data_IF_248047403660
#
_entry.id   IF_248047403660
#
_cell.length_a   1.000
_cell.length_b   1.000
_cell.length_c   1.000
_cell.angle_alpha   90.00
_cell.angle_beta   90.00
_cell.angle_gamma   90.00
#
_symmetry.space_group_name_H-M   'P 1'
#
loop_
_entity.id
_entity.type
_entity.pdbx_description
1 polymer ?
#
# COMPACT_ATOMS: atom_id res chain seq x y z
N UNK A 1 1.04 14.66 14.06
CA UNK A 1 0.74 14.00 13.28
C UNK A 1 -0.10 14.51 11.76
N UNK A 2 -0.87 15.48 11.99
CA UNK A 2 -1.90 16.05 10.50
C UNK A 2 -0.85 16.68 9.84
N UNK A 3 0.41 17.50 9.88
CA UNK A 3 1.26 17.53 8.46
C UNK A 3 1.70 16.40 7.80
N UNK A 4 1.85 15.20 8.31
CA UNK A 4 2.73 14.09 7.45
C UNK A 4 1.59 13.33 6.47
N UNK A 5 0.47 13.52 7.12
CA UNK A 5 -0.68 12.48 6.65
C UNK A 5 -1.29 13.50 5.06
N UNK A 6 -1.73 14.92 5.67
CA UNK A 6 -2.03 16.02 4.14
C UNK A 6 -1.07 15.91 3.06
N UNK A 7 0.36 15.78 3.68
CA UNK A 7 1.36 15.74 2.78
C UNK A 7 1.51 14.90 2.32
N UNK A 8 1.05 13.31 2.40
CA UNK A 8 1.59 12.00 1.44
C UNK A 8 0.24 12.42 0.37
N UNK A 9 -0.87 12.62 0.56
CA UNK A 9 -1.79 12.85 -0.39
C UNK A 9 -2.06 14.04 -1.15
N UNK A 10 -0.95 15.27 -1.13
CA UNK A 10 -0.66 16.03 -1.98
C UNK A 10 0.32 15.74 -3.06
N UNK A 11 0.93 14.62 -2.11
CA UNK A 11 2.21 14.20 -2.92
C UNK A 11 1.87 12.85 -4.09
N UNK A 12 0.87 11.99 -3.78
CA UNK A 12 0.72 11.20 -4.71
C UNK A 12 -0.48 12.00 -5.80
N UNK A 13 -0.99 12.89 -5.51
CA UNK A 13 -2.07 13.76 -6.34
C UNK A 13 -0.95 14.41 -7.70
N UNK A 14 0.43 15.20 -6.90
CA UNK A 14 0.83 15.45 -8.22
C UNK A 14 1.59 14.64 -8.38
N UNK A 15 2.11 12.95 -7.97
CA UNK A 15 3.30 12.87 -8.79
C UNK A 15 2.70 11.52 -9.54
N UNK A 16 0.65 11.42 -9.29
CA UNK A 16 0.22 10.10 -10.13
C UNK A 16 0.79 9.79 -11.67
N UNK A 17 0.54 11.06 -12.44
CA UNK A 17 1.02 10.47 -13.65
C UNK A 17 2.71 9.48 -13.98
N UNK A 18 3.80 9.88 -12.77
CA UNK A 18 4.99 9.15 -13.39
C UNK A 18 4.16 8.06 -11.84
N UNK A 19 3.88 7.58 -11.28
CA UNK A 19 3.84 7.17 -10.04
C UNK A 19 3.79 5.50 -10.86
N UNK A 20 2.55 5.28 -11.14
CA UNK A 20 2.59 4.19 -11.93
C UNK A 20 3.61 3.55 -12.65
N UNK A 21 4.20 4.63 -13.59
CA UNK A 21 5.41 4.12 -13.91
C UNK A 21 7.24 3.41 -13.52
N UNK A 22 6.84 3.90 -12.21
CA UNK A 22 8.27 3.55 -10.90
C UNK A 22 7.49 2.56 -9.76
N UNK A 23 6.07 2.48 -9.86
CA UNK A 23 5.59 1.42 -9.05
C UNK A 23 6.18 0.15 -9.18
N UNK A 24 7.23 -0.16 -9.24
CA UNK A 24 6.96 -1.80 -9.41
C UNK A 24 7.08 -2.32 -8.18
N UNK A 25 8.08 -2.04 -7.45
CA UNK A 25 7.58 -2.92 -5.79
C UNK A 25 6.66 -2.77 -5.64
N UNK A 26 5.47 -2.17 -5.84
CA UNK A 26 3.83 -1.84 -5.34
C UNK A 26 3.33 -3.35 -6.32
N UNK A 27 3.82 -3.47 -7.42
CA UNK A 27 2.99 -3.96 -8.33
C UNK A 27 3.67 -5.64 -7.95
N UNK A 28 4.95 -5.77 -7.52
CA UNK A 28 5.66 -6.80 -7.01
C UNK A 28 4.51 -7.56 -5.46
N UNK A 29 4.21 -6.71 -4.71
CA UNK A 29 3.53 -7.09 -3.13
C UNK A 29 2.49 -7.31 -3.54
N UNK A 30 1.60 -6.58 -4.41
CA UNK A 30 0.26 -7.27 -4.99
C UNK A 30 0.18 -8.28 -5.39
N UNK A 31 1.28 -8.36 -6.33
CA UNK A 31 1.12 -9.93 -7.34
C UNK A 31 1.47 -11.07 -5.63
N UNK A 32 2.54 -10.31 -4.98
CA UNK A 32 2.63 -11.66 -3.56
C UNK A 32 1.58 -11.91 -2.97
N UNK A 33 0.69 -10.34 -2.50
CA UNK A 33 -0.61 -10.56 -1.75
C UNK A 33 -1.49 -11.55 -1.87
N UNK A 34 -1.91 -11.23 -3.38
CA UNK A 34 -2.72 -11.93 -4.20
C UNK A 34 -2.77 -13.54 -4.09
N UNK A 35 -1.61 -14.04 -4.09
CA UNK A 35 -1.47 -15.59 -3.91
C UNK A 35 -1.62 -15.79 -2.76
N UNK A 36 -2.11 -15.34 -1.35
CA UNK A 36 -2.48 -15.74 -0.15
C UNK A 36 -4.23 -16.01 -0.34
N UNK A 37 -4.76 -15.60 -1.08
CA UNK A 37 -6.36 -15.81 -1.40
C UNK A 37 -6.72 -17.07 -1.63
N UNK A 38 -7.37 -17.72 -0.92
CA UNK A 38 -7.87 -18.77 -0.83
C UNK A 38 -9.23 -19.23 -1.72
N UNK A 39 -9.47 -18.55 -2.19
CA UNK A 39 -10.69 -18.56 -3.23
C UNK A 39 -10.72 -17.76 -4.49
N UNK A 40 -11.44 -18.28 -5.47
CA UNK A 40 -10.90 -17.69 -6.74
C UNK A 40 -12.56 -17.33 -7.38
N UNK A 41 -13.19 -17.34 -6.77
CA UNK A 41 -14.64 -16.38 -6.73
C UNK A 41 -15.13 -15.67 -5.52
N UNK A 42 -15.26 -14.20 -5.92
CA UNK A 42 -16.10 -13.31 -4.73
C UNK A 42 -17.02 -12.49 -5.63
N UNK A 43 -17.92 -12.02 -4.50
CA UNK A 43 -19.22 -11.44 -4.98
C UNK A 43 -18.92 -9.75 -5.00
N UNK A 44 -18.34 -9.65 -3.54
CA UNK A 44 -17.76 -8.17 -2.97
C UNK A 44 -16.55 -7.80 -2.55
N UNK A 45 -15.89 -7.27 -3.41
CA UNK A 45 -14.47 -6.90 -3.29
C UNK A 45 -14.42 -5.18 -2.97
N UNK A 46 -13.51 -5.50 -1.59
CA UNK A 46 -12.98 -3.72 -1.36
C UNK A 46 -11.39 -3.46 -1.45
N UNK A 47 -11.13 -2.54 -2.14
CA UNK A 47 -9.92 -2.65 -2.32
C UNK A 47 -8.97 -1.21 -1.38
N UNK A 48 -8.81 -0.81 -0.56
CA UNK A 48 -8.62 0.18 0.01
C UNK A 48 -7.23 0.44 0.20
N UNK A 49 -7.52 1.84 -0.80
CA UNK A 49 -6.35 2.35 -1.01
C UNK A 49 -5.54 2.28 -2.57
N UNK A 50 -6.94 1.85 -3.65
CA UNK A 50 -6.16 1.02 -4.40
C UNK A 50 -5.57 1.14 -5.90
N UNK A 51 -5.48 3.04 -5.44
CA UNK A 51 -4.08 4.06 -6.24
C UNK A 51 -4.40 3.57 -7.81
N UNK A 52 -3.72 3.10 -8.56
CA UNK A 52 -3.48 2.80 -10.20
C UNK A 52 -4.04 1.66 -10.34
N UNK A 53 -4.28 0.83 -9.62
CA UNK A 53 -5.27 -0.66 -9.42
C UNK A 53 -3.64 -1.61 -9.65
N UNK A 54 -2.88 -1.39 -8.60
CA UNK A 54 -2.05 -2.97 -8.61
C UNK A 54 -2.44 -3.86 -8.19
N UNK A 55 -3.26 -3.70 -6.96
CA UNK A 55 -4.39 -5.05 -6.63
C UNK A 55 -5.40 -5.61 -7.71
N UNK A 56 -5.85 -4.78 -8.79
CA UNK A 56 -6.42 -5.19 -9.72
C UNK A 56 -5.87 -5.97 -10.89
N UNK A 57 -4.65 -5.22 -10.90
CA UNK A 57 -3.97 -6.17 -12.10
C UNK A 57 -3.55 -7.70 -11.55
N UNK A 58 -3.04 -7.45 -10.34
CA UNK A 58 -2.88 -8.98 -9.72
C UNK A 58 -3.98 -9.70 -9.35
N UNK A 59 -4.84 -9.41 -9.58
CA UNK A 59 -6.20 -10.39 -9.18
C UNK A 59 -6.42 -11.04 -10.45
N UNK A 60 -6.51 -10.29 -11.91
CA UNK A 60 -6.29 -10.26 -13.24
C UNK A 60 -5.46 -11.45 -13.55
N UNK A 61 -4.16 -11.12 -13.21
CA UNK A 61 -3.30 -12.37 -13.71
C UNK A 61 -3.48 -13.11 -12.83
N UNK A 62 -4.37 -13.50 -11.77
CA UNK A 62 -4.46 -14.90 -11.03
C UNK A 62 -5.71 -15.42 -11.46
N UNK A 63 -6.65 -14.99 -12.67
CA UNK A 63 -8.07 -15.17 -13.05
C UNK A 63 -9.28 -15.26 -11.38
N UNK A 64 -9.04 -14.27 -10.92
CA UNK A 64 -10.07 -14.11 -9.61
C UNK A 64 -11.25 -13.49 -10.26
N UNK A 65 -12.60 -14.47 -10.34
CA UNK A 65 -13.27 -13.80 -10.95
C UNK A 65 -13.85 -13.00 -10.10
N UNK A 66 -14.79 -11.82 -9.99
CA UNK A 66 -15.46 -10.66 -9.30
C UNK A 66 -16.47 -10.36 -9.62
N UNK A 67 -17.88 -9.80 -8.92
CA UNK A 67 -19.00 -9.73 -9.35
C UNK A 67 -18.87 -8.20 -9.36
N UNK A 68 -18.94 -7.45 -7.91
CA UNK A 68 -18.62 -6.52 -7.63
C UNK A 68 -17.09 -5.81 -6.91
N UNK A 69 -16.39 -5.23 -7.98
CA UNK A 69 -15.02 -4.60 -7.67
C UNK A 69 -14.85 -3.20 -7.13
N UNK A 70 -15.04 -2.55 -5.39
CA UNK A 70 -14.87 -1.54 -5.24
C UNK A 70 -12.89 -1.10 -5.19
N UNK A 71 -13.07 -0.13 -6.08
CA UNK A 71 -11.81 0.54 -6.08
C UNK A 71 -12.18 2.23 -5.11
N UNK A 72 -11.50 1.65 -3.61
CA UNK A 72 -11.09 3.36 -3.02
C UNK A 72 -10.05 3.48 -2.66
N UNK A 73 -9.93 5.07 -3.23
CA UNK A 73 -8.58 5.92 -2.63
C UNK A 73 -9.04 7.27 -3.11
N UNK A 74 -8.31 8.09 -1.65
CA UNK A 74 -8.22 9.17 -1.38
C UNK A 74 -7.78 10.21 -2.70
N UNK A 75 -6.91 10.12 -3.85
CA UNK A 75 -6.06 10.67 -4.94
C UNK A 75 -7.22 10.16 -6.07
N UNK A 76 -7.97 11.31 -6.18
CA UNK A 76 -8.87 11.48 -7.69
C UNK A 76 -7.64 11.11 -8.81
N UNK A 77 -6.61 11.62 -8.89
CA UNK A 77 -5.97 11.58 -9.64
C UNK A 77 -4.88 10.16 -9.36
N UNK A 78 -5.01 9.38 -8.61
CA UNK A 78 -4.39 7.73 -9.15
C UNK A 78 -5.71 6.80 -9.60
N UNK A 79 -7.18 7.28 -9.27
CA UNK A 79 -8.18 6.90 -9.58
C UNK A 79 -8.48 7.14 -10.84
N UNK A 80 -8.31 7.76 -11.93
CA UNK A 80 -8.01 8.08 -12.60
C UNK A 80 -7.36 7.28 -13.78
N UNK A 81 -6.01 6.55 -13.30
CA UNK A 81 -5.17 5.91 -14.06
C UNK A 81 -5.61 4.59 -13.67
N UNK A 82 -6.73 4.42 -12.96
CA UNK A 82 -7.40 2.68 -12.55
C UNK A 82 -7.54 2.03 -13.82
N UNK A 83 -7.39 1.15 -14.04
CA UNK A 83 -8.31 -0.05 -15.27
C UNK A 83 -9.90 0.17 -14.62
N UNK A 84 -10.37 0.58 -16.02
CA UNK A 84 -12.02 0.84 -15.61
C UNK A 84 -12.53 -0.85 -16.70
N UNK A 85 -11.74 -1.59 -16.97
CA UNK A 85 -12.44 -2.75 -18.20
C UNK A 85 -11.41 -4.02 -17.19
N UNK A 86 -12.23 -5.33 -17.25
CA UNK A 86 -11.78 -6.38 -17.15
C UNK A 86 -12.64 -7.36 -17.45
N UNK A 87 -11.38 -8.65 -17.54
CA UNK A 87 -12.28 -10.03 -18.45
C UNK A 87 -13.35 -10.92 -16.95
N UNK A 88 -12.25 -10.47 -16.04
CA UNK A 88 -12.60 -11.35 -14.94
C UNK A 88 -13.27 -10.56 -13.76
N UNK A 89 -13.51 -9.41 -13.87
CA UNK A 89 -14.94 -8.18 -12.63
C UNK A 89 -15.71 -7.97 -13.61
N UNK A 90 -16.70 -8.48 -13.11
CA UNK A 90 -18.08 -7.79 -13.68
C UNK A 90 -18.60 -6.25 -13.62
N UNK A 91 -17.98 -5.71 -12.42
CA UNK A 91 -18.39 -4.90 -12.62
C UNK A 91 -17.62 -3.76 -11.34
N UNK A 92 -17.08 -2.26 -11.78
CA UNK A 92 -15.93 -1.84 -10.85
C UNK A 92 -16.52 -0.28 -10.37
N UNK A 93 -16.59 0.21 -9.30
CA UNK A 93 -16.99 1.36 -8.56
C UNK A 93 -15.20 2.06 -7.99
N UNK A 94 -15.59 3.32 -8.69
CA UNK A 94 -14.61 3.99 -8.12
C UNK A 94 -15.23 4.94 -7.14
N UNK A 95 -14.48 4.77 -5.81
CA UNK A 95 -14.73 5.65 -4.54
C UNK A 95 -14.02 6.67 -4.15
N UNK A 96 -13.94 8.22 -4.41
CA UNK A 96 -12.88 8.64 -3.87
C UNK A 96 -12.97 9.40 -2.40
N UNK A 97 -12.28 8.66 -1.24
CA UNK A 97 -12.56 8.62 0.21
C UNK A 97 -11.50 8.49 0.90
N UNK A 98 -11.36 8.80 1.87
CA UNK A 98 -10.51 8.44 3.04
C UNK A 98 -10.77 6.98 3.46
N UNK A 99 -9.92 5.99 3.54
CA UNK A 99 -10.53 4.97 3.81
C UNK A 99 -10.49 5.11 5.45
N UNK A 100 -10.19 5.89 6.48
CA UNK A 100 -10.67 5.93 7.52
C UNK A 100 -12.12 5.87 7.77
N UNK A 101 -12.72 7.57 6.73
CA UNK A 101 -13.76 7.65 7.21
C UNK A 101 -14.83 7.15 5.79
N UNK A 102 -14.13 5.85 5.39
CA UNK A 102 -15.38 5.13 4.97
C UNK A 102 -16.25 4.23 5.78
N UNK A 103 -17.44 4.11 5.06
CA UNK A 103 -18.34 3.81 5.79
C UNK A 103 -18.61 1.94 5.27
N UNK A 104 -18.09 1.22 6.08
CA UNK A 104 -17.81 0.11 5.76
C UNK A 104 -19.60 -0.61 5.62
N UNK A 105 -19.62 -1.85 4.73
CA UNK A 105 -20.40 -2.87 4.47
C UNK A 105 -20.25 -4.21 4.65
N UNK A 106 -20.70 -5.26 4.30
CA UNK A 106 -20.34 -6.57 3.94
C UNK A 106 -19.38 -6.84 3.16
N UNK A 107 -18.44 -7.58 2.88
CA UNK A 107 -17.72 -7.76 1.61
C UNK A 107 -16.97 -8.97 1.92
N UNK A 108 -16.94 -9.74 1.11
CA UNK A 108 -16.32 -11.32 0.76
C UNK A 108 -15.15 -11.00 0.98
N UNK A 109 -13.96 -10.38 0.25
CA UNK A 109 -13.11 -10.27 1.05
C UNK A 109 -12.18 -8.33 0.71
N UNK A 110 -11.54 -8.31 1.76
CA UNK A 110 -11.13 -6.69 1.83
C UNK A 110 -9.38 -6.62 1.58
N UNK A 111 -9.03 -5.89 0.56
CA UNK A 111 -8.10 -5.83 0.13
C UNK A 111 -7.06 -4.90 0.22
N UNK A 112 -5.78 -4.29 0.64
CA UNK A 112 -5.36 -3.58 0.64
C UNK A 112 -3.92 -3.74 0.74
N UNK A 113 -2.93 -3.05 -0.50
CA UNK A 113 -1.33 -3.08 -1.09
C UNK A 113 -1.29 -1.51 -0.95
N UNK A 114 0.12 -1.91 0.02
CA UNK A 114 1.30 -0.75 0.15
C UNK A 114 0.09 1.07 0.47
N UNK A 115 -0.92 0.77 1.28
CA UNK A 115 -1.66 1.84 1.77
C UNK A 115 -1.87 2.43 3.32
N UNK A 116 -2.08 0.85 3.89
CA UNK A 116 -2.18 0.68 4.98
C UNK A 116 -1.59 1.71 6.28
N UNK A 117 0.08 1.86 5.74
CA UNK A 117 0.95 1.76 6.34
C UNK A 117 0.80 3.97 6.81
N UNK A 118 0.15 4.09 5.98
CA UNK A 118 -0.15 5.55 6.03
C UNK A 118 -1.54 6.14 7.14
N UNK A 119 -2.49 4.93 7.45
CA UNK A 119 -3.55 5.27 8.71
C UNK A 119 -2.76 6.22 9.63
N UNK A 120 -4.16 7.08 9.96
CA UNK A 120 -3.45 7.59 11.38
C UNK A 120 -3.74 6.57 12.37
N UNK A 121 -4.91 6.20 12.33
CA UNK A 121 -5.75 5.12 13.50
C UNK A 121 -5.53 3.68 12.33
N UNK A 122 -4.79 3.33 12.42
CA UNK A 122 -4.67 1.97 11.60
C UNK A 122 -5.55 0.72 12.73
N UNK A 123 -5.43 0.83 14.44
CA UNK A 123 -6.67 0.07 14.64
C UNK A 123 -7.77 -0.02 14.76
N UNK A 124 -8.36 1.27 14.50
CA UNK A 124 -9.71 1.28 14.12
C UNK A 124 -9.96 0.82 13.16
N UNK A 125 -9.36 1.07 11.89
CA UNK A 125 -9.27 0.86 10.11
C UNK A 125 -9.06 -0.80 10.26
N UNK A 126 -8.24 -1.36 11.15
CA UNK A 126 -8.30 -3.18 11.51
C UNK A 126 -9.44 -3.58 12.05
N UNK A 127 -10.36 -3.32 12.79
CA UNK A 127 -11.20 -3.10 13.42
C UNK A 127 -11.94 -3.80 12.97
N UNK A 128 -12.48 -2.39 11.87
CA UNK A 128 -13.59 -2.20 10.87
C UNK A 128 -13.91 -3.39 9.97
N UNK A 129 -12.31 -3.48 9.01
CA UNK A 129 -12.16 -4.47 8.10
C UNK A 129 -12.02 -5.70 9.09
N UNK A 130 -11.83 -6.56 9.96
CA UNK A 130 -12.37 -7.33 10.61
C UNK A 130 -13.86 -7.99 11.03
N UNK A 131 -14.61 -6.54 11.32
CA UNK A 131 -16.08 -6.58 11.60
C UNK A 131 -16.61 -7.26 10.09
N UNK A 132 -16.25 -6.24 8.56
CA UNK A 132 -17.25 -6.28 7.68
C UNK A 132 -16.72 -7.07 6.47
N UNK A 133 -15.60 -8.33 6.67
CA UNK A 133 -14.55 -8.69 5.75
C UNK A 133 -15.18 -10.38 6.23
N UNK A 134 -15.01 -11.07 5.44
CA UNK A 134 -15.19 -12.67 5.30
C UNK A 134 -13.35 -12.97 5.15
N UNK A 135 -12.94 -12.81 3.80
CA UNK A 135 -11.74 -12.83 3.78
C UNK A 135 -10.75 -11.13 3.84
N UNK A 136 -9.57 -11.72 3.95
CA UNK A 136 -8.86 -10.42 4.18
C UNK A 136 -7.53 -10.40 3.71
N UNK A 137 -6.77 -9.88 2.36
CA UNK A 137 -5.37 -9.49 2.59
C UNK A 137 -4.88 -8.45 3.06
N UNK A 138 -3.71 -8.09 3.15
CA UNK A 138 -2.99 -6.61 3.53
C UNK A 138 -1.13 -7.37 3.34
N UNK A 139 -1.11 -5.50 2.42
CA UNK A 139 0.43 -5.83 2.58
C UNK A 139 0.50 -4.12 3.38
N UNK A 140 1.00 -4.26 4.49
CA UNK A 140 1.52 -3.01 5.04
C UNK A 140 3.35 -3.19 4.94
N UNK A 141 3.91 -1.67 4.63
CA UNK A 141 5.15 -1.51 4.81
C UNK A 141 5.57 -1.21 6.15
N UNK A 142 6.72 -1.86 6.95
CA UNK A 142 7.40 -1.43 7.96
C UNK A 142 8.33 -0.66 8.07
N UNK A 143 8.65 -0.41 9.25
CA UNK A 143 9.64 1.16 9.23
C UNK A 143 11.04 0.61 8.25
N UNK A 144 11.28 -0.70 8.20
CA UNK A 144 12.79 -0.97 7.51
C UNK A 144 12.50 -0.44 6.24
N UNK A 145 11.15 -0.13 5.65
CA UNK A 145 11.56 0.42 4.44
C UNK A 145 12.23 1.70 3.82
N UNK A 146 12.79 1.29 2.69
CA UNK A 146 13.81 3.06 2.80
C UNK A 146 14.69 3.06 3.83
N UNK A 147 15.04 2.02 4.99
CA UNK A 147 15.74 2.27 5.77
C UNK A 147 17.30 2.95 5.21
N UNK A 148 17.94 2.38 4.16
CA UNK A 148 19.08 3.60 3.20
C UNK A 148 19.10 5.14 3.09
N UNK A 149 17.84 5.25 2.82
CA UNK A 149 17.21 6.75 2.97
C UNK A 149 17.39 7.85 4.63
N UNK A 150 16.61 6.62 5.66
CA UNK A 150 16.24 7.00 6.43
C UNK A 150 18.04 7.52 7.56
N UNK A 151 18.92 6.11 6.83
CA UNK A 151 20.25 6.17 7.85
C UNK A 151 20.93 6.98 7.16
N UNK A 152 20.72 7.48 6.22
CA UNK A 152 21.70 8.63 5.45
C UNK A 152 21.41 10.12 6.02
N UNK A 153 19.88 9.91 6.15
CA UNK A 153 19.48 11.26 6.55
C UNK A 153 19.80 11.33 8.53
N UNK A 154 19.92 10.58 9.01
CA UNK A 154 20.03 10.15 10.32
C UNK A 154 18.51 11.10 10.55
N UNK A 155 17.28 9.96 10.02
CA UNK A 155 15.81 10.45 10.37
C UNK A 155 15.52 9.29 11.09
N UNK A 156 14.50 8.85 12.03
CA UNK A 156 13.90 7.58 12.27
C UNK A 156 12.68 6.98 10.78
N UNK A 157 12.27 6.20 10.58
CA UNK A 157 11.01 5.78 9.82
C UNK A 157 10.10 6.49 10.54
N UNK A 158 9.06 7.09 9.43
CA UNK A 158 7.50 7.57 10.18
C UNK A 158 6.66 6.08 10.41
N UNK A 159 7.09 5.31 9.61
CA UNK A 159 6.38 3.77 9.57
C UNK A 159 6.60 3.41 11.13
N UNK A 160 5.54 2.01 11.23
CA UNK A 160 5.30 1.42 12.59
C UNK A 160 6.14 0.08 12.22
N UNK A 161 6.70 -0.15 13.46
CA UNK A 161 7.72 -1.21 13.09
C UNK A 161 7.10 -2.81 12.98
N UNK A 162 7.36 -3.68 12.98
CA UNK A 162 6.81 -5.03 12.07
C UNK A 162 6.42 -5.92 13.52
N UNK A 163 7.11 -5.51 14.71
CA UNK A 163 6.36 -5.84 16.11
C UNK A 163 4.73 -5.57 16.27
N UNK A 164 5.43 -4.09 16.61
CA UNK A 164 3.60 -3.12 16.22
C UNK A 164 2.63 -3.62 14.99
N UNK A 165 2.86 -3.58 14.24
CA UNK A 165 2.16 -4.62 13.30
C UNK A 165 1.55 -5.58 13.59
N UNK A 166 2.52 -6.78 13.97
CA UNK A 166 1.95 -8.28 14.05
C UNK A 166 1.44 -7.68 14.98
N UNK A 167 1.03 -7.21 16.21
CA UNK A 167 0.43 -7.37 17.17
C UNK A 167 -1.06 -6.24 17.35
N UNK A 168 -0.97 -5.17 16.33
CA UNK A 168 -2.42 -4.37 15.84
C UNK A 168 -3.18 -5.66 15.43
N UNK A 169 -2.72 -6.55 14.15
CA UNK A 169 -3.22 -7.38 12.84
C UNK A 169 -3.61 -8.62 14.05
N UNK A 170 -2.80 -9.01 15.07
CA UNK A 170 -3.50 -10.06 15.80
C UNK A 170 -3.95 -9.79 16.58
N UNK A 171 -4.96 -8.99 17.18
CA UNK A 171 -5.56 -7.83 17.86
C UNK A 171 -6.49 -8.11 17.29
N UNK A 172 -6.61 -7.47 16.11
CA UNK A 172 -8.01 -7.05 15.18
C UNK A 172 -8.67 -8.29 14.65
N UNK A 173 -8.33 -9.17 14.79
CA UNK A 173 -8.26 -10.61 13.45
C UNK A 173 -8.29 -11.71 14.22
N UNK A 174 -8.70 -11.74 15.76
CA UNK A 174 -8.84 -13.01 16.79
C UNK A 174 -10.15 -14.16 16.24
N UNK A 175 -10.99 -13.76 15.27
CA UNK A 175 -11.76 -14.62 14.95
C UNK A 175 -11.57 -14.79 13.34
N UNK A 176 -9.83 -14.84 13.28
CA UNK A 176 -9.41 -15.44 12.15
C UNK A 176 -8.82 -16.01 11.70
N UNK A 177 -8.69 -17.16 11.13
CA UNK A 177 -7.32 -18.17 10.66
C UNK A 177 -6.59 -16.93 9.98
N UNK A 178 -5.55 -16.71 10.35
CA UNK A 178 -4.16 -15.88 10.08
C UNK A 178 -3.37 -16.38 9.29
N UNK A 179 -2.87 -16.07 8.35
CA UNK A 179 -1.09 -15.86 7.88
C UNK A 179 -0.78 -15.06 7.87
N UNK A 180 1.09 -14.84 8.52
CA UNK A 180 1.57 -13.76 8.34
C UNK A 180 2.97 -14.30 7.91
N UNK A 181 3.66 -13.35 6.97
CA UNK A 181 4.73 -13.42 6.05
C UNK A 181 5.42 -11.87 6.18
N UNK A 182 6.36 -12.05 6.73
CA UNK A 182 7.64 -11.31 6.52
C UNK A 182 8.38 -11.09 5.09
N UNK A 183 8.11 -9.95 4.17
CA UNK A 183 9.35 -9.78 2.80
C UNK A 183 9.78 -8.82 2.46
N UNK A 184 10.94 -8.91 2.16
CA UNK A 184 12.04 -7.72 1.69
C UNK A 184 11.49 -7.99 0.24
N UNK A 185 11.90 -6.76 -0.13
CA UNK A 185 12.35 -6.09 -1.63
C UNK A 185 13.04 -5.24 -2.28
N UNK A 186 13.85 -5.60 -2.57
CA UNK A 186 14.69 -4.33 -3.46
C UNK A 186 14.51 -3.84 -4.86
N UNK A 187 14.81 -2.58 -4.61
CA UNK A 187 15.32 -2.12 -5.75
C UNK A 187 16.73 -1.72 -6.38
N UNK A 188 17.98 -2.15 -7.25
CA UNK A 188 18.57 -1.61 -7.55
C UNK A 188 18.94 -0.43 -8.93
N UNK A 189 19.95 0.18 -8.61
CA UNK A 189 19.92 1.41 -9.51
C UNK A 189 21.52 1.05 -10.50
N UNK A 190 21.50 1.29 -11.34
CA UNK A 190 22.90 0.84 -11.75
C UNK A 190 23.97 2.79 -12.00
N UNK A 191 22.61 3.55 -11.73
CA UNK A 191 23.31 4.99 -11.75
C UNK A 191 22.47 5.43 -10.31
N UNK A 192 23.43 6.56 -9.47
CA UNK A 192 22.61 7.36 -8.41
C UNK A 192 21.29 8.25 -9.37
N UNK A 193 21.66 8.90 -9.90
CA UNK A 193 20.34 9.98 -11.08
C UNK A 193 19.39 8.74 -10.86
N UNK A 194 19.39 7.81 -11.28
CA UNK A 194 18.38 6.68 -11.45
C UNK A 194 17.77 6.47 -10.13
N UNK A 195 18.28 6.70 -8.76
CA UNK A 195 17.74 6.35 -7.71
C UNK A 195 16.81 7.62 -6.88
N UNK A 196 17.56 8.45 -7.17
CA UNK A 196 17.29 9.93 -6.87
C UNK A 196 16.04 10.38 -7.97
N UNK A 197 16.09 10.00 -8.71
CA UNK A 197 14.86 10.36 -9.78
C UNK A 197 13.60 9.23 -9.30
N UNK A 198 14.09 7.67 -9.34
CA UNK A 198 13.29 7.45 -8.37
C UNK A 198 12.30 7.78 -7.45
N UNK A 199 13.31 7.95 -6.13
CA UNK A 199 12.63 8.73 -5.19
C UNK A 199 11.94 9.93 -5.37
N UNK A 200 12.38 10.97 -6.29
CA UNK A 200 11.36 11.78 -6.58
C UNK A 200 10.02 11.47 -7.12
N UNK A 201 9.92 10.84 -8.21
CA UNK A 201 8.79 10.48 -8.78
C UNK A 201 7.91 9.52 -8.53
N UNK A 202 8.16 8.83 -7.06
CA UNK A 202 7.38 8.37 -5.89
C UNK A 202 7.05 9.10 -4.99
N UNK A 203 7.05 10.36 -5.32
CA UNK A 203 7.28 11.48 -4.25
C UNK A 203 7.24 10.81 -2.33
N UNK A 204 8.36 10.30 -2.50
CA UNK A 204 8.96 9.52 -1.24
C UNK A 204 9.76 10.45 -0.59
N UNK A 205 10.54 11.77 -1.31
CA UNK A 205 11.29 12.86 -0.45
C UNK A 205 10.29 13.86 -0.01
N UNK A 206 9.15 13.84 -1.00
CA UNK A 206 8.24 14.85 -0.72
C UNK A 206 7.44 15.60 0.57
N UNK A 207 7.32 14.82 1.29
CA UNK A 207 7.24 14.51 2.57
C UNK A 207 8.02 14.92 3.75
N UNK A 208 9.57 14.86 3.75
CA UNK A 208 10.20 15.14 4.52
C UNK A 208 10.32 16.57 5.15
N UNK A 209 10.11 16.42 6.73
CA UNK A 209 10.63 17.86 7.31
C UNK A 209 11.73 18.43 6.12
N UNK A 210 12.71 17.84 5.92
CA UNK A 210 13.77 17.97 5.70
C UNK A 210 14.19 19.60 5.00
N UNK A 211 15.22 20.42 5.98
CA UNK A 211 15.38 21.40 5.37
C UNK A 211 16.02 21.75 3.87
N UNK A 212 16.21 22.82 2.74
CA UNK A 212 16.76 23.19 1.58
C UNK A 212 18.06 22.59 1.90
N UNK A 213 18.88 22.87 3.13
CA UNK A 213 20.07 22.40 3.21
C UNK A 213 20.20 21.11 3.33
N UNK A 214 19.29 20.13 4.18
CA UNK A 214 19.34 18.94 3.91
C UNK A 214 19.49 18.05 2.89
N UNK A 215 18.07 18.66 1.70
CA UNK A 215 18.10 18.22 0.59
C UNK A 215 19.21 18.42 -0.16
N UNK A 216 19.71 19.65 -0.12
CA UNK A 216 20.86 19.98 -0.86
C UNK A 216 21.87 19.17 -0.74
N UNK A 217 22.42 18.40 0.46
CA UNK A 217 23.09 17.45 0.98
C UNK A 217 23.17 16.35 0.16
N UNK A 218 21.58 15.61 0.62
CA UNK A 218 21.07 14.50 0.36
C UNK A 218 21.54 14.33 -1.46
N UNK A 219 21.46 15.01 -2.28
CA UNK A 219 21.37 15.09 -3.57
C UNK A 219 22.54 15.37 -4.21
N UNK A 220 23.56 15.52 -3.43
CA UNK A 220 24.60 15.54 -3.71
C UNK A 220 25.80 14.65 -3.21
N UNK A 221 25.23 14.35 -2.13
CA UNK A 221 25.95 12.80 -1.29
C UNK A 221 25.80 11.55 -1.38
N UNK A 222 24.03 11.32 -1.38
CA UNK A 222 23.41 10.09 -2.04
C UNK A 222 24.35 9.66 -2.37
N UNK A 223 24.79 8.07 -2.22
CA UNK A 223 25.19 7.14 -2.82
C UNK A 223 24.78 5.89 -2.69
N UNK A 224 23.46 5.18 -2.66
CA UNK A 224 22.31 3.90 -3.06
C UNK A 224 22.62 3.55 -3.99
N UNK A 225 23.18 2.41 -4.51
CA UNK A 225 22.78 1.43 -5.69
C UNK A 225 22.02 0.90 -5.31
N UNK A 226 21.05 0.86 -4.34
CA UNK A 226 19.63 -0.27 -3.61
C UNK A 226 18.90 0.64 -2.67
N UNK A 227 17.54 0.51 -3.05
CA UNK A 227 16.35 0.57 -2.05
C UNK A 227 16.17 -0.43 -1.53
N UNK A 228 15.77 -0.53 -0.16
CA UNK A 228 15.32 -1.85 0.22
C UNK A 228 13.59 -1.35 0.59
N UNK A 229 12.32 -2.49 0.65
CA UNK A 229 11.49 -2.20 1.12
C UNK A 229 11.38 -3.85 2.30
N UNK A 230 10.55 -3.67 3.20
CA UNK A 230 10.21 -4.54 4.01
C UNK A 230 8.37 -4.14 4.07
N UNK A 231 7.58 -5.40 4.00
CA UNK A 231 6.48 -5.46 4.04
C UNK A 231 5.85 -6.51 5.35
N UNK A 232 4.80 -6.71 5.65
CA UNK A 232 4.13 -7.41 6.46
C UNK A 232 3.13 -8.10 5.92
N UNK A 233 2.87 -8.92 5.05
CA UNK A 233 1.86 -9.75 4.34
C UNK A 233 1.00 -10.40 5.11
N UNK A 234 -0.28 -10.05 4.94
CA UNK A 234 -0.95 -10.92 5.94
C UNK A 234 -2.48 -11.28 5.15
N UNK A 235 -2.88 -12.40 5.61
CA UNK A 235 -4.14 -13.24 4.53
C UNK A 235 -4.93 -13.96 6.00
N UNK A 236 -6.17 -13.48 6.01
CA UNK A 236 -7.17 -14.20 6.94
C UNK A 236 -8.77 -14.18 6.63
N UNK A 237 -9.05 -15.80 6.79
CA UNK A 237 -10.58 -16.23 7.33
C UNK A 237 -11.54 -15.93 8.07
N UNK A 238 -12.46 -15.39 8.39
CA UNK A 238 -12.85 -15.22 9.39
C UNK A 238 -13.73 -16.82 9.66
N UNK A 239 -13.22 -17.31 10.90
CA UNK A 239 -13.70 -18.68 11.46
C UNK A 239 -15.40 -18.54 11.51
N UNK A 240 -16.24 -19.29 11.03
CA UNK A 240 -17.38 -19.75 11.00
C UNK A 240 -18.56 -20.15 12.12
#
# INVERSE_FOLDING_TARGET
MDSFHSFNQHAFNKHAKTYHLFAHIQQQIAICLVQFLKQKHYAKVLDLGSGSGAVFNALERQNILIEDFIALDNSINMLKLHPTHSINIQKIFFEHADFEEHVFCDYDLVVSSSSLQWARDLKSVLEKIALFSKEVALAIHTDFSLHEVHEFLGTPSPLRDLKTLKSLIKNAFKNFQIELENKRFALYFNRKQDALNYLKKCGLLGGSTLSFKQKKHFFQNMAFEKLSYEVLLFSGIKRS
#
